data_IF_945884799571
#
_entry.id   IF_945884799571
#
_cell.length_a   1.000
_cell.length_b   1.000
_cell.length_c   1.000
_cell.angle_alpha   90.00
_cell.angle_beta   90.00
_cell.angle_gamma   90.00
#
_symmetry.space_group_name_H-M   'P 1'
#
loop_
_entity.id
_entity.type
_entity.pdbx_description
1 polymer ?
#
# COMPACT_ATOMS: atom_id res chain seq x y z
N UNK A 1 2.37 18.53 16.21
CA UNK A 1 2.74 17.18 15.68
C UNK A 1 4.13 17.29 15.72
N UNK A 2 5.37 16.27 16.14
CA UNK A 2 5.95 17.13 15.92
C UNK A 2 7.15 15.80 14.43
N UNK A 3 7.81 15.76 13.79
CA UNK A 3 7.71 15.59 12.74
C UNK A 3 9.32 15.32 12.48
N UNK A 4 10.43 16.04 12.88
CA UNK A 4 11.55 15.76 13.54
C UNK A 4 11.98 14.34 13.55
N UNK A 5 13.02 14.15 12.82
CA UNK A 5 13.34 12.62 12.77
C UNK A 5 12.58 11.52 12.67
N UNK A 6 11.62 11.65 11.44
CA UNK A 6 10.71 10.44 10.68
C UNK A 6 11.13 10.32 9.66
N UNK A 7 10.18 9.18 8.94
CA UNK A 7 9.84 9.27 7.50
C UNK A 7 7.97 9.58 6.84
N UNK A 8 8.13 10.03 5.84
CA UNK A 8 6.91 10.50 5.25
C UNK A 8 7.10 9.67 3.81
N UNK A 9 5.68 9.11 3.54
CA UNK A 9 5.22 8.40 2.68
C UNK A 9 4.05 9.19 2.11
N UNK A 10 3.65 9.15 0.89
CA UNK A 10 2.74 9.94 0.49
C UNK A 10 1.80 9.08 -0.59
N UNK A 11 0.79 9.09 -0.28
CA UNK A 11 -0.28 8.42 -1.59
C UNK A 11 0.27 9.03 -2.91
N UNK A 12 -0.81 8.17 -3.76
CA UNK A 12 -0.66 8.54 -5.06
C UNK A 12 -1.51 9.83 -5.27
N UNK A 13 -2.98 10.22 -4.70
CA UNK A 13 -3.92 11.54 -4.53
C UNK A 13 -2.91 12.39 -3.70
N UNK A 14 -1.94 12.78 -3.01
CA UNK A 14 -1.13 13.61 -2.30
C UNK A 14 0.08 14.15 -3.50
N UNK A 15 0.91 13.14 -4.34
CA UNK A 15 1.51 13.49 -4.98
C UNK A 15 0.70 14.11 -6.25
N UNK A 16 -0.08 13.77 -6.86
CA UNK A 16 -1.30 14.15 -8.00
C UNK A 16 -1.77 15.85 -7.29
N UNK A 17 -1.94 16.19 -5.78
CA UNK A 17 -2.65 17.42 -5.35
C UNK A 17 -1.54 18.06 -5.21
N UNK A 18 -0.44 17.74 -4.91
CA UNK A 18 1.02 18.75 -5.08
C UNK A 18 1.77 19.13 -6.36
N UNK A 19 1.24 18.43 -7.39
CA UNK A 19 1.40 19.03 -8.27
C UNK A 19 0.46 19.62 -9.60
N UNK A 20 -0.72 19.63 -8.82
CA UNK A 20 -1.76 19.94 -9.56
C UNK A 20 -1.34 21.75 -9.51
N UNK A 21 -1.57 22.24 -11.37
CA UNK A 21 -1.67 22.93 -11.76
C UNK A 21 -0.42 23.59 -11.44
N UNK A 22 0.31 22.70 -11.50
CA UNK A 22 2.33 22.90 -11.80
C UNK A 22 2.24 22.59 -13.35
N UNK A 23 3.63 23.45 -13.89
CA UNK A 23 3.98 23.15 -15.02
C UNK A 23 5.48 22.13 -14.52
N UNK A 24 5.85 21.48 -15.21
CA UNK A 24 6.93 20.11 -15.04
C UNK A 24 7.56 20.75 -14.46
N UNK A 25 8.76 22.23 -14.79
CA UNK A 25 9.75 22.93 -14.00
C UNK A 25 9.25 23.30 -12.69
N UNK A 26 7.94 24.17 -12.74
CA UNK A 26 7.17 24.24 -11.43
C UNK A 26 7.14 23.03 -10.25
N UNK A 27 6.95 22.31 -10.68
CA UNK A 27 6.76 20.62 -9.78
C UNK A 27 8.39 20.36 -9.50
N UNK A 28 9.60 20.29 -10.17
CA UNK A 28 10.91 19.88 -9.96
C UNK A 28 11.00 20.83 -8.85
N UNK A 29 11.32 22.45 -9.27
CA UNK A 29 11.35 23.19 -8.34
C UNK A 29 10.40 23.12 -6.44
N UNK A 30 9.21 23.08 -6.95
CA UNK A 30 8.06 23.01 -5.66
C UNK A 30 9.38 21.72 -4.93
N UNK A 31 9.52 20.92 -5.88
CA UNK A 31 9.91 19.40 -4.82
C UNK A 31 11.59 19.12 -4.44
N UNK A 32 12.13 20.18 -5.47
CA UNK A 32 13.24 20.67 -4.72
C UNK A 32 13.52 21.00 -3.62
N UNK A 33 12.76 22.44 -3.19
CA UNK A 33 12.24 23.32 -1.81
C UNK A 33 11.07 22.24 -0.87
N UNK A 34 10.63 21.49 -1.57
CA UNK A 34 10.26 20.67 -0.30
C UNK A 34 10.91 19.34 0.26
N UNK A 35 11.93 18.99 -0.26
CA UNK A 35 12.96 17.71 0.19
C UNK A 35 14.00 18.92 0.93
N UNK A 36 14.38 20.30 0.60
CA UNK A 36 15.29 20.72 1.65
C UNK A 36 14.95 21.30 2.74
N UNK A 37 13.80 21.52 3.17
CA UNK A 37 13.02 21.65 4.24
C UNK A 37 12.65 20.57 5.29
N UNK A 38 12.54 19.52 4.41
CA UNK A 38 12.56 18.16 5.04
C UNK A 38 14.02 17.74 5.74
N UNK A 39 15.08 17.92 4.89
CA UNK A 39 16.48 17.77 5.17
C UNK A 39 16.58 18.24 6.22
N UNK A 40 16.53 19.68 6.29
CA UNK A 40 16.65 20.40 7.68
C UNK A 40 15.93 20.26 9.10
N UNK A 41 14.64 19.20 8.77
CA UNK A 41 13.91 18.51 9.91
C UNK A 41 15.00 17.10 9.76
N UNK A 42 15.49 16.53 9.12
CA UNK A 42 15.80 15.67 9.64
C UNK A 42 14.76 14.19 8.97
N UNK A 43 14.01 15.00 8.19
CA UNK A 43 12.72 14.13 7.28
C UNK A 43 13.12 13.49 6.15
N UNK A 44 12.68 12.41 6.30
CA UNK A 44 13.05 11.13 5.00
C UNK A 44 11.80 11.08 4.26
N UNK A 45 11.77 11.24 3.19
CA UNK A 45 10.75 11.01 2.06
C UNK A 45 10.74 9.96 1.56
N UNK A 46 10.17 8.67 1.69
CA UNK A 46 10.43 7.69 0.74
C UNK A 46 8.96 7.13 -0.18
N UNK A 47 9.07 6.83 -0.76
CA UNK A 47 7.76 6.35 -2.21
C UNK A 47 7.25 5.25 -1.75
N UNK A 48 5.96 5.18 -1.54
CA UNK A 48 5.47 3.17 -1.59
C UNK A 48 5.77 3.05 -3.16
N UNK A 49 6.73 1.93 -3.27
CA UNK A 49 6.55 0.91 -4.91
C UNK A 49 5.38 1.19 -5.56
N UNK A 50 4.29 0.52 -4.74
CA UNK A 50 3.24 0.40 -5.24
C UNK A 50 2.00 2.01 -5.26
N UNK A 51 2.49 3.09 -5.08
CA UNK A 51 2.05 4.65 -5.96
C UNK A 51 3.02 4.67 -6.72
N UNK A 52 4.05 4.27 -7.30
CA UNK A 52 4.86 4.24 -8.57
C UNK A 52 4.53 3.57 -9.52
N UNK A 53 3.85 2.18 -9.49
CA UNK A 53 3.30 1.16 -10.05
C UNK A 53 1.85 2.18 -10.45
N UNK A 54 1.14 2.35 -9.86
CA UNK A 54 0.11 3.37 -9.67
C UNK A 54 0.28 4.09 -10.86
N UNK A 55 0.73 4.84 -10.66
CA UNK A 55 1.40 6.59 -11.50
C UNK A 55 1.38 5.52 -12.95
N UNK A 56 2.51 4.91 -12.89
CA UNK A 56 3.11 4.21 -14.12
C UNK A 56 2.07 3.68 -15.44
N UNK A 57 1.21 2.93 -14.44
CA UNK A 57 0.06 1.79 -15.11
C UNK A 57 -0.78 3.26 -15.63
N UNK A 58 -0.93 4.63 -15.18
CA UNK A 58 -2.16 5.36 -15.83
C UNK A 58 -0.81 6.43 -17.08
N UNK A 59 0.10 6.05 -17.31
CA UNK A 59 0.74 6.25 -17.94
C UNK A 59 0.33 5.52 -19.91
N UNK A 60 -0.52 4.17 -19.89
CA UNK A 60 -1.01 3.85 -20.80
C UNK A 60 -2.37 4.26 -21.47
N UNK A 61 -2.47 5.11 -20.15
CA UNK A 61 -3.77 6.03 -21.04
C UNK A 61 -3.27 7.84 -21.66
N UNK A 62 -4.38 7.90 -23.20
CA UNK A 62 -3.56 8.92 -24.13
C UNK A 62 -3.60 10.05 -22.82
N UNK A 63 -2.30 10.33 -23.97
CA UNK A 63 -1.51 11.74 -23.32
C UNK A 63 -2.26 12.98 -23.11
N UNK A 64 -3.08 12.92 -23.60
CA UNK A 64 -4.05 14.30 -23.64
C UNK A 64 -4.98 14.03 -22.33
N UNK A 65 -5.15 13.06 -21.42
CA UNK A 65 -5.99 12.71 -20.42
C UNK A 65 -5.25 13.84 -18.96
N UNK A 66 -6.17 14.39 -18.94
CA UNK A 66 -5.38 14.41 -17.12
C UNK A 66 -4.90 13.80 -16.10
N UNK A 67 -5.25 12.69 -15.94
CA UNK A 67 -5.10 11.77 -15.43
C UNK A 67 -3.66 11.35 -16.00
N UNK A 68 -3.40 11.20 -16.81
CA UNK A 68 -1.79 11.00 -17.56
C UNK A 68 -0.55 12.03 -16.97
N UNK A 69 -1.32 13.18 -17.58
CA UNK A 69 -0.63 14.81 -16.98
C UNK A 69 -0.41 14.47 -15.42
N UNK A 70 -1.53 14.46 -14.88
CA UNK A 70 -1.27 14.51 -13.26
C UNK A 70 0.11 13.09 -12.55
N UNK A 71 -0.24 11.88 -13.47
CA UNK A 71 0.48 10.93 -12.84
C UNK A 71 1.80 11.06 -13.14
N UNK A 72 2.08 11.52 -14.84
CA UNK A 72 3.40 11.90 -15.24
C UNK A 72 4.52 13.13 -14.19
N UNK A 73 3.65 14.42 -14.23
CA UNK A 73 4.23 14.82 -13.03
C UNK A 73 4.70 14.87 -11.34
N UNK A 74 3.22 13.37 -10.76
CA UNK A 74 3.61 13.21 -9.91
C UNK A 74 4.55 11.86 -10.00
N UNK A 75 4.77 11.53 -11.07
CA UNK A 75 6.22 10.45 -11.16
C UNK A 75 7.59 11.83 -10.88
N UNK A 76 7.49 12.10 -11.57
CA UNK A 76 8.58 13.36 -11.96
C UNK A 76 8.44 14.21 -10.20
N UNK A 77 8.13 14.26 -9.29
CA UNK A 77 7.81 14.58 -8.14
C UNK A 77 8.83 13.89 -7.27
N UNK A 78 7.95 12.54 -7.58
CA UNK A 78 8.59 11.27 -6.26
C UNK A 78 9.69 10.82 -7.08
N UNK A 79 10.42 10.93 -8.16
CA UNK A 79 11.73 10.80 -8.65
C UNK A 79 12.89 11.68 -8.11
N UNK A 80 12.65 12.97 -7.66
CA UNK A 80 13.04 14.08 -7.36
C UNK A 80 12.84 14.24 -5.33
N UNK A 81 11.75 13.90 -4.87
CA UNK A 81 11.33 13.79 -3.55
C UNK A 81 12.21 12.27 -2.57
N UNK A 82 12.17 11.23 -3.60
CA UNK A 82 12.12 10.02 -2.64
C UNK A 82 14.14 9.21 -3.44
N UNK A 83 14.67 10.40 -4.11
CA UNK A 83 15.99 10.45 -4.55
C UNK A 83 17.04 10.71 -3.99
N UNK A 84 18.20 9.89 -2.93
CA UNK A 84 19.28 10.34 -2.13
C UNK A 84 20.53 9.72 -2.41
N UNK A 85 21.21 10.09 -2.59
CA UNK A 85 22.85 9.89 -3.08
C UNK A 85 23.20 8.70 -4.02
N UNK A 86 22.52 8.46 -4.91
CA UNK A 86 22.30 7.69 -6.20
C UNK A 86 21.53 6.53 -6.15
N UNK A 87 20.59 6.59 -5.36
CA UNK A 87 19.52 5.39 -5.14
C UNK A 87 17.98 6.04 -4.72
N UNK A 88 17.06 5.72 -5.02
CA UNK A 88 15.54 5.72 -4.54
C UNK A 88 15.20 4.87 -3.13
N UNK A 89 14.62 5.76 -2.08
CA UNK A 89 14.26 5.72 -1.03
C UNK A 89 13.10 5.21 -1.27
N UNK A 90 12.59 3.90 -1.20
CA UNK A 90 11.03 3.44 -1.48
C UNK A 90 10.94 2.37 -0.50
N UNK A 91 9.35 1.98 -0.44
CA UNK A 91 8.70 1.10 0.62
C UNK A 91 8.48 0.01 -0.32
N UNK A 92 8.93 -1.19 0.10
CA UNK A 92 8.25 -2.43 -0.58
C UNK A 92 6.93 -2.20 -0.19
N UNK A 93 6.10 -2.68 -0.88
CA UNK A 93 4.32 -3.52 -0.60
C UNK A 93 4.08 -4.63 -0.15
N UNK A 94 3.21 -4.93 0.62
CA UNK A 94 3.04 -6.61 1.44
C UNK A 94 3.76 -7.40 0.69
N UNK A 95 3.60 -7.84 -0.19
CA UNK A 95 4.02 -9.40 -0.59
C UNK A 95 5.89 -9.68 -0.25
N UNK A 96 6.30 -8.50 -1.34
CA UNK A 96 8.09 -8.81 -1.03
C UNK A 96 8.41 -8.26 0.50
N UNK A 97 7.53 -7.31 0.90
CA UNK A 97 8.00 -6.95 2.71
C UNK A 97 7.85 -8.68 3.93
N UNK A 98 6.61 -9.14 3.26
CA UNK A 98 6.61 -10.36 3.94
C UNK A 98 7.49 -10.96 3.64
N UNK A 99 7.54 -11.73 2.52
CA UNK A 99 8.51 -12.66 2.37
C UNK A 99 10.05 -12.45 2.49
N UNK A 100 9.93 -11.35 2.39
CA UNK A 100 11.83 -10.85 3.02
C UNK A 100 11.68 -11.08 4.78
N UNK A 101 10.61 -10.21 5.49
CA UNK A 101 10.43 -10.84 6.71
C UNK A 101 10.83 -12.29 7.24
N UNK A 102 9.64 -13.00 6.63
CA UNK A 102 9.41 -14.20 6.98
C UNK A 102 10.87 -14.84 6.46
N UNK A 103 11.67 -14.90 5.37
CA UNK A 103 12.98 -15.87 4.67
C UNK A 103 13.89 -15.35 4.25
N UNK A 104 13.97 -13.82 4.73
CA UNK A 104 15.25 -13.19 3.75
C UNK A 104 15.38 -13.36 2.43
N UNK A 105 14.23 -13.27 1.71
CA UNK A 105 13.94 -13.41 0.32
C UNK A 105 12.71 -12.84 -0.41
N UNK A 106 12.89 -12.64 -1.77
CA UNK A 106 11.98 -11.63 -2.21
C UNK A 106 11.54 -12.94 -3.59
N UNK A 107 10.39 -13.15 -3.77
CA UNK A 107 10.42 -13.45 -5.37
C UNK A 107 11.04 -12.87 -6.43
N UNK A 108 11.72 -13.60 -7.67
CA UNK A 108 12.62 -13.12 -8.78
C UNK A 108 11.80 -12.28 -9.48
N UNK A 109 10.19 -12.29 -9.39
CA UNK A 109 9.82 -11.90 -10.90
C UNK A 109 9.00 -10.55 -10.48
N UNK A 110 8.84 -10.54 -8.92
CA UNK A 110 8.62 -9.00 -8.47
C UNK A 110 9.96 -8.27 -8.46
N UNK A 111 11.04 -8.88 -8.03
CA UNK A 111 12.12 -8.28 -7.47
C UNK A 111 12.14 -7.27 -9.28
N UNK A 112 12.43 -8.00 -10.31
CA UNK A 112 12.32 -7.72 -11.58
C UNK A 112 11.31 -7.04 -12.01
N UNK A 113 10.49 -6.96 -11.69
CA UNK A 113 9.15 -5.85 -11.73
C UNK A 113 9.85 -5.16 -10.63
N UNK A 114 10.03 -4.53 -9.42
CA UNK A 114 10.75 -3.57 -9.04
C UNK A 114 11.68 -2.70 -9.18
N UNK A 115 13.05 -3.44 -9.98
CA UNK A 115 13.97 -3.06 -10.57
C UNK A 115 13.56 -2.13 -11.62
N UNK A 116 12.96 -2.86 -13.13
CA UNK A 116 12.45 -2.56 -13.83
C UNK A 116 11.84 -1.10 -13.80
N UNK A 117 10.95 -0.98 -13.17
CA UNK A 117 10.18 0.15 -12.74
C UNK A 117 10.61 1.56 -12.08
N UNK A 118 12.26 1.17 -11.09
CA UNK A 118 13.26 2.10 -10.94
C UNK A 118 13.83 2.77 -12.13
N UNK A 119 14.10 1.70 -12.81
CA UNK A 119 15.04 2.24 -13.80
C UNK A 119 13.73 2.89 -15.28
N UNK A 120 12.28 2.54 -14.89
CA UNK A 120 11.60 3.65 -15.76
C UNK A 120 11.65 4.84 -15.31
N UNK A 121 11.48 5.15 -14.11
CA UNK A 121 11.35 6.24 -12.84
C UNK A 121 12.54 6.66 -13.44
N UNK A 122 13.91 6.53 -13.25
CA UNK A 122 14.72 7.32 -13.42
C UNK A 122 15.04 7.56 -14.79
N UNK A 123 14.76 7.34 -15.79
CA UNK A 123 14.73 7.94 -16.90
C UNK A 123 13.95 8.79 -17.60
N UNK A 124 12.57 8.34 -16.45
CA UNK A 124 11.77 9.66 -16.66
C UNK A 124 12.10 10.84 -15.95
N UNK A 125 13.02 10.78 -15.13
CA UNK A 125 13.65 11.63 -14.32
C UNK A 125 14.29 12.70 -15.28
N UNK A 126 15.20 11.93 -15.82
CA UNK A 126 16.18 12.21 -16.77
C UNK A 126 15.94 13.05 -17.97
N UNK A 127 15.12 12.44 -18.43
CA UNK A 127 15.17 12.73 -20.13
C UNK A 127 13.30 12.50 -19.97
N UNK A 128 12.06 13.20 -19.61
CA UNK A 128 10.61 12.83 -19.77
C UNK A 128 10.24 12.59 -20.82
N UNK A 129 10.31 12.94 -22.00
CA UNK A 129 9.84 13.22 -23.25
C UNK A 129 10.61 11.76 -23.74
N UNK A 130 11.54 11.29 -23.73
CA UNK A 130 12.05 10.47 -24.30
C UNK A 130 12.12 8.74 -24.26
N UNK A 131 11.40 8.83 -22.56
CA UNK A 131 10.95 8.22 -21.88
C UNK A 131 9.58 7.68 -21.69
N UNK A 132 9.00 8.64 -22.59
CA UNK A 132 7.94 8.38 -22.30
C UNK A 132 7.44 7.33 -24.26
N UNK A 133 8.21 8.07 -24.41
CA UNK A 133 9.05 7.35 -25.95
C UNK A 133 9.09 5.79 -26.04
N UNK A 134 9.74 5.53 -24.92
CA UNK A 134 10.88 4.70 -25.21
C UNK A 134 9.73 3.78 -24.30
N UNK A 135 9.53 3.80 -23.00
CA UNK A 135 8.41 2.66 -22.29
C UNK A 135 7.15 2.49 -22.67
N UNK A 136 6.28 2.50 -23.80
CA UNK A 136 5.37 2.80 -23.57
C UNK A 136 4.60 1.09 -23.37
N UNK A 137 5.32 0.00 -23.77
CA UNK A 137 5.76 -1.20 -23.41
C UNK A 137 5.33 -1.60 -22.04
N UNK A 138 6.42 -0.54 -21.40
CA UNK A 138 6.46 -0.97 -20.13
C UNK A 138 5.29 -0.86 -19.40
N UNK A 139 4.63 0.62 -19.81
CA UNK A 139 3.33 1.65 -19.25
C UNK A 139 2.20 0.39 -19.20
N UNK A 140 2.07 -0.34 -20.28
CA UNK A 140 1.15 -1.63 -20.29
C UNK A 140 1.45 -2.49 -19.52
N UNK A 141 2.71 -3.06 -19.64
CA UNK A 141 2.98 -4.24 -18.50
C UNK A 141 2.82 -3.86 -17.50
N UNK A 142 2.71 -2.62 -16.35
CA UNK A 142 2.72 -2.48 -15.36
C UNK A 142 1.15 -2.16 -15.29
N UNK A 143 0.13 -2.06 -15.93
CA UNK A 143 -1.33 -1.38 -15.98
C UNK A 143 -1.60 -3.68 -15.21
N UNK A 144 -1.23 -4.26 -16.52
CA UNK A 144 -1.36 -5.87 -16.38
C UNK A 144 -1.21 -6.13 -15.02
N UNK A 145 -0.07 -6.05 -14.39
CA UNK A 145 0.89 -6.30 -13.37
C UNK A 145 0.25 -5.95 -11.79
N UNK A 146 -0.33 -4.75 -12.56
CA UNK A 146 -2.02 -4.05 -11.30
C UNK A 146 -2.72 -4.70 -11.33
N UNK A 147 -3.45 -5.22 -12.56
CA UNK A 147 -4.46 -5.66 -12.64
C UNK A 147 -4.56 -7.20 -12.05
N UNK A 148 -2.99 -7.70 -12.10
CA UNK A 148 -2.76 -8.63 -11.55
C UNK A 148 -3.30 -9.02 -10.29
N UNK A 149 -2.59 -7.98 -9.34
CA UNK A 149 -2.49 -7.58 -7.52
C UNK A 149 -3.21 -7.40 -6.99
N UNK A 150 -4.80 -6.75 -8.28
CA UNK A 150 -6.08 -6.77 -7.86
C UNK A 150 -6.72 -7.75 -7.71
N UNK A 151 -6.83 -8.51 -8.58
CA UNK A 151 -7.27 -9.94 -8.98
C UNK A 151 -6.80 -10.45 -8.10
N UNK A 152 -5.66 -10.80 -7.77
CA UNK A 152 -5.58 -11.91 -6.27
C UNK A 152 -5.50 -11.49 -4.97
N UNK A 153 -6.12 -10.14 -4.93
CA UNK A 153 -6.62 -9.74 -3.67
C UNK A 153 -8.14 -10.22 -3.44
N UNK A 154 -8.32 -9.78 -4.44
CA UNK A 154 -10.13 -9.87 -4.95
C UNK A 154 -10.42 -11.61 -4.66
N UNK A 155 -9.66 -12.68 -5.10
CA UNK A 155 -9.64 -13.98 -4.32
C UNK A 155 -9.48 -14.36 -3.13
N UNK A 156 -8.21 -13.23 -2.53
CA UNK A 156 -8.04 -13.65 -1.40
C UNK A 156 -9.46 -13.18 -0.26
N UNK A 157 -9.80 -11.80 -0.16
CA UNK A 157 -10.67 -11.48 0.20
C UNK A 157 -11.86 -12.73 0.25
N UNK A 158 -12.44 -13.54 -0.97
CA UNK A 158 -13.14 -14.07 -1.12
C UNK A 158 -12.92 -15.41 -0.38
N UNK A 159 -11.75 -15.64 -0.33
CA UNK A 159 -11.14 -17.36 0.43
C UNK A 159 -11.56 -16.75 1.71
N UNK A 160 -11.54 -16.24 2.30
CA UNK A 160 -11.48 -15.87 3.61
C UNK A 160 -12.74 -15.66 4.14
N UNK A 161 -13.84 -14.52 3.37
CA UNK A 161 -15.25 -14.95 3.37
C UNK A 161 -15.45 -16.23 3.35
N UNK A 162 -15.08 -17.14 2.27
CA UNK A 162 -15.68 -18.48 2.41
C UNK A 162 -15.11 -19.37 3.68
N UNK A 163 -13.91 -19.13 4.16
CA UNK A 163 -14.02 -19.65 5.44
C UNK A 163 -14.24 -19.08 6.43
N UNK A 164 -14.51 -18.19 6.95
CA UNK A 164 -15.12 -17.60 7.69
C UNK A 164 -16.70 -17.98 7.58
N UNK A 165 -16.77 -18.28 6.60
CA UNK A 165 -18.67 -18.81 6.74
C UNK A 165 -18.79 -20.70 6.85
N UNK A 166 -17.98 -21.10 6.16
CA UNK A 166 -17.65 -22.65 6.68
C UNK A 166 -17.58 -22.72 8.09
N UNK A 167 -16.37 -22.00 9.00
CA UNK A 167 -16.37 -22.15 10.20
C UNK A 167 -17.90 -22.11 10.90
N UNK A 168 -18.58 -20.78 10.49
CA UNK A 168 -19.45 -20.67 11.30
C UNK A 168 -20.97 -21.42 11.06
N UNK A 169 -20.42 -21.94 9.92
CA UNK A 169 -21.76 -22.87 9.36
C UNK A 169 -21.72 -24.30 9.89
N UNK A 170 -20.25 -24.60 10.35
CA UNK A 170 -20.00 -26.01 10.77
C UNK A 170 -20.03 -25.99 12.51
N UNK A 171 -19.99 -24.66 13.35
CA UNK A 171 -20.18 -24.09 14.39
C UNK A 171 -21.36 -24.11 14.71
N UNK A 172 -22.32 -23.44 14.21
CA UNK A 172 -23.50 -22.88 14.16
C UNK A 172 -24.60 -23.15 13.15
N UNK A 173 -24.76 -24.47 12.87
CA UNK A 173 -25.82 -24.89 11.66
C UNK A 173 -27.45 -24.69 11.82
N UNK A 174 -27.78 -24.43 13.03
CA UNK A 174 -29.12 -24.34 13.30
C UNK A 174 -29.73 -22.85 13.40
N UNK A 175 -28.59 -21.68 13.15
CA UNK A 175 -28.75 -19.91 13.54
C UNK A 175 -28.92 -19.74 12.09
N UNK A 176 -30.04 -18.56 12.42
CA UNK A 176 -30.74 -17.88 11.07
C UNK A 176 -29.86 -16.85 10.45
N UNK A 177 -29.82 -16.63 9.39
CA UNK A 177 -29.07 -15.52 8.33
C UNK A 177 -28.13 -14.25 9.18
N UNK A 178 -29.21 -13.72 10.08
CA UNK A 178 -28.85 -12.63 10.84
C UNK A 178 -28.03 -13.02 12.19
N UNK A 179 -28.63 -14.08 12.83
CA UNK A 179 -27.61 -14.90 13.83
C UNK A 179 -25.95 -14.85 13.69
N UNK A 180 -26.09 -16.01 12.49
CA UNK A 180 -24.54 -16.24 11.31
C UNK A 180 -24.07 -15.21 11.48
N UNK A 181 -24.42 -13.87 10.74
CA UNK A 181 -23.79 -12.63 10.81
C UNK A 181 -22.98 -11.80 11.84
N UNK A 182 -23.75 -11.96 13.09
CA UNK A 182 -23.97 -11.39 14.33
C UNK A 182 -22.21 -12.17 14.64
N UNK A 183 -22.77 -14.08 14.94
CA UNK A 183 -21.02 -15.19 15.14
C UNK A 183 -20.43 -14.53 14.01
N UNK A 184 -20.42 -13.83 12.76
CA UNK A 184 -19.16 -13.65 12.06
C UNK A 184 -18.33 -12.61 12.24
N UNK A 185 -19.44 -11.51 12.71
CA UNK A 185 -18.33 -10.78 13.41
C UNK A 185 -17.65 -10.86 14.64
N UNK A 186 -18.03 -11.80 15.42
CA UNK A 186 -17.80 -12.16 16.81
C UNK A 186 -16.51 -12.96 16.56
N UNK A 187 -16.36 -13.46 15.26
CA UNK A 187 -15.37 -14.33 14.72
C UNK A 187 -14.21 -12.96 14.44
N UNK A 188 -14.33 -12.23 13.62
CA UNK A 188 -13.54 -11.26 13.67
C UNK A 188 -12.79 -10.47 14.52
N UNK A 189 -13.67 -10.79 15.70
CA UNK A 189 -12.98 -10.44 16.75
C UNK A 189 -11.91 -10.85 17.87
N UNK A 190 -11.90 -12.46 17.46
CA UNK A 190 -11.39 -13.00 17.88
C UNK A 190 -9.79 -13.40 17.97
N UNK A 191 -8.70 -14.04 18.74
CA UNK A 191 -7.49 -14.31 18.61
C UNK A 191 -7.68 -15.46 17.59
N UNK A 192 -8.60 -16.31 17.40
CA UNK A 192 -8.61 -17.31 16.36
C UNK A 192 -8.64 -16.63 15.05
N UNK A 193 -9.30 -15.86 14.75
CA UNK A 193 -9.23 -15.03 13.33
C UNK A 193 -7.94 -14.20 13.04
N UNK A 194 -7.35 -14.20 14.12
CA UNK A 194 -6.03 -13.05 13.79
C UNK A 194 -4.93 -14.22 13.67
N UNK A 195 -4.83 -15.61 14.38
CA UNK A 195 -4.21 -16.41 13.87
C UNK A 195 -4.81 -17.01 12.66
N UNK A 196 -5.46 -17.40 12.43
CA UNK A 196 -6.22 -17.87 10.75
C UNK A 196 -5.81 -17.26 9.84
N UNK A 197 -5.70 -15.43 10.11
CA UNK A 197 -5.18 -14.56 9.00
C UNK A 197 -3.76 -14.76 9.04
N UNK A 198 -3.41 -14.64 9.93
CA UNK A 198 -1.65 -14.81 9.56
C UNK A 198 -1.07 -16.03 9.37
N UNK A 199 -1.78 -17.65 9.59
CA UNK A 199 -1.22 -18.35 8.58
C UNK A 199 -1.55 -18.53 7.45
N UNK A 200 -2.64 -18.11 6.85
CA UNK A 200 -3.10 -18.00 5.60
C UNK A 200 -1.82 -17.10 4.71
N UNK A 201 -1.89 -16.14 5.50
CA UNK A 201 -0.69 -14.84 4.83
C UNK A 201 0.51 -15.81 4.65
N UNK A 202 1.18 -16.32 5.60
CA UNK A 202 2.65 -17.18 5.80
C UNK A 202 2.69 -18.00 4.86
N UNK A 203 1.60 -18.67 4.57
CA UNK A 203 1.07 -20.31 3.54
C UNK A 203 1.17 -19.67 2.39
N UNK A 204 0.65 -18.16 1.92
CA UNK A 204 1.11 -17.73 0.99
C UNK A 204 2.01 -17.38 0.61
N UNK A 205 3.43 -16.58 1.35
CA UNK A 205 4.39 -16.31 1.35
C UNK A 205 5.26 -17.23 0.77
N UNK A 206 5.07 -18.53 1.65
CA UNK A 206 5.74 -20.03 1.31
C UNK A 206 5.82 -20.43 -0.47
N UNK A 207 4.17 -20.68 -0.61
CA UNK A 207 3.62 -20.58 -1.65
C UNK A 207 4.56 -20.61 -2.73
N UNK A 208 4.46 -18.92 -2.45
CA UNK A 208 5.31 -17.49 -3.45
C UNK A 208 6.68 -18.20 -3.58
N UNK A 209 7.43 -18.78 -2.54
CA UNK A 209 9.07 -19.20 -2.87
C UNK A 209 9.08 -20.51 -3.03
N UNK A 210 8.16 -21.49 -2.95
CA UNK A 210 8.37 -22.79 -3.27
C UNK A 210 8.59 -23.01 -2.09
N UNK A 211 8.65 -22.88 -1.09
CA UNK A 211 8.65 -23.25 0.66
C UNK A 211 7.34 -23.89 1.18
N UNK A 212 8.19 -25.22 1.80
CA UNK A 212 7.23 -25.82 2.77
C UNK A 212 8.12 -25.52 4.30
N UNK A 213 6.57 -25.46 5.33
CA UNK A 213 7.23 -25.10 6.29
C UNK A 213 6.56 -26.08 7.47
N UNK A 214 6.96 -26.55 8.42
CA UNK A 214 6.94 -27.58 9.47
C UNK A 214 6.04 -26.45 9.99
N UNK A 215 5.03 -27.20 10.95
CA UNK A 215 3.98 -26.78 11.52
C UNK A 215 4.24 -25.97 12.64
N UNK A 216 4.83 -26.58 13.52
CA UNK A 216 6.09 -26.01 15.01
C UNK A 216 6.75 -24.61 14.59
N UNK A 217 7.49 -24.78 12.85
CA UNK A 217 7.67 -22.95 12.93
C UNK A 217 6.78 -22.21 12.40
N UNK A 218 5.71 -22.61 11.63
CA UNK A 218 4.72 -21.91 10.78
C UNK A 218 3.96 -21.43 12.35
N UNK A 219 4.07 -22.06 13.31
CA UNK A 219 2.99 -21.36 14.84
C UNK A 219 3.95 -20.20 15.51
N UNK A 220 5.52 -20.29 15.54
CA UNK A 220 5.86 -19.35 16.10
C UNK A 220 5.97 -18.12 14.85
N UNK A 221 6.40 -18.28 13.25
CA UNK A 221 6.39 -17.70 12.68
C UNK A 221 4.83 -16.60 12.14
N UNK A 222 3.82 -17.17 13.19
CA UNK A 222 2.92 -16.74 13.64
C UNK A 222 2.40 -15.43 14.34
N UNK A 223 3.29 -15.71 15.10
CA UNK A 223 3.26 -15.29 16.65
C UNK A 223 4.02 -13.70 16.11
N UNK A 224 5.41 -14.02 15.56
CA UNK A 224 6.18 -13.40 15.12
C UNK A 224 5.60 -11.93 14.06
N UNK A 225 4.52 -12.51 13.26
CA UNK A 225 3.81 -12.05 12.03
C UNK A 225 2.95 -10.67 12.78
N UNK A 226 2.21 -11.50 13.82
CA UNK A 226 1.15 -10.65 15.17
C UNK A 226 1.56 -9.33 15.41
N UNK A 227 2.90 -9.84 16.18
CA UNK A 227 3.73 -8.99 16.48
C UNK A 227 4.19 -7.82 16.62
N UNK A 228 5.07 -7.91 14.91
CA UNK A 228 5.67 -6.92 13.80
C UNK A 228 4.29 -6.39 12.82
N UNK A 229 3.19 -6.81 12.43
CA UNK A 229 2.54 -6.63 11.69
C UNK A 229 0.98 -6.21 12.36
N UNK A 230 1.21 -5.93 13.19
CA UNK A 230 -0.33 -5.28 13.54
C UNK A 230 -1.61 -4.68 12.98
N UNK A 231 -0.85 -3.94 12.03
CA UNK A 231 -1.59 -3.02 10.93
C UNK A 231 -2.17 -4.12 10.21
N UNK A 232 -1.87 -5.23 9.81
CA UNK A 232 -2.02 -6.31 8.61
C UNK A 232 -3.70 -6.76 9.15
N UNK A 233 -3.46 -7.59 10.37
CA UNK A 233 -4.92 -7.86 10.70
C UNK A 233 -5.53 -7.21 11.17
N UNK A 234 -5.60 -5.87 11.58
CA UNK A 234 -6.36 -4.83 11.62
C UNK A 234 -7.19 -4.15 10.56
N UNK A 235 -6.19 -3.91 9.81
CA UNK A 235 -6.86 -3.43 8.02
C UNK A 235 -8.14 -4.76 7.53
N UNK A 236 -7.48 -6.08 7.72
CA UNK A 236 -8.65 -6.89 6.76
C UNK A 236 -9.79 -7.26 7.99
N UNK A 237 -9.49 -7.10 9.39
CA UNK A 237 -10.09 -7.08 9.90
C UNK A 237 -11.11 -6.02 9.92
N UNK A 238 -10.89 -4.76 9.51
CA UNK A 238 -12.13 -4.23 8.65
C UNK A 238 -12.31 -4.11 8.04
N UNK A 239 -11.76 -4.42 6.62
CA UNK A 239 -12.41 -4.47 5.13
C UNK A 239 -13.46 -5.77 5.51
N UNK A 240 -13.02 -6.98 6.39
CA UNK A 240 -14.07 -7.97 6.69
C UNK A 240 -15.23 -7.59 7.31
N UNK A 241 -15.30 -6.97 8.43
CA UNK A 241 -16.50 -6.43 8.65
C UNK A 241 -17.31 -5.46 7.73
N UNK A 242 -16.70 -4.54 7.19
CA UNK A 242 -17.30 -3.98 6.41
C UNK A 242 -17.92 -4.61 5.38
N UNK A 243 -17.57 -5.59 4.57
CA UNK A 243 -18.07 -7.06 3.73
C UNK A 243 -19.08 -7.41 4.38
N UNK A 244 -19.16 -8.23 5.46
CA UNK A 244 -20.37 -8.44 6.51
C UNK A 244 -20.93 -8.25 6.84
N UNK A 245 -20.94 -6.11 7.22
CA UNK A 245 -21.72 -5.67 8.00
C UNK A 245 -22.78 -5.36 6.77
N UNK A 246 -22.08 -4.48 5.70
CA UNK A 246 -22.84 -3.99 4.59
C UNK A 246 -23.45 -5.04 3.33
N UNK A 247 -22.73 -6.07 3.84
CA UNK A 247 -23.18 -7.32 2.87
C UNK A 247 -22.83 -7.02 1.06
N UNK A 248 -21.88 -6.53 1.51
CA UNK A 248 -20.87 -6.24 -0.33
C UNK A 248 -21.27 -7.44 -1.00
N UNK A 249 -21.55 -7.01 -1.95
CA UNK A 249 -21.00 -8.46 -3.43
C UNK A 249 -19.80 -8.11 -3.78
N UNK A 250 -18.89 -8.94 -3.75
CA UNK A 250 -17.44 -8.55 -4.04
C UNK A 250 -17.16 -9.04 -5.53
N UNK A 251 -18.67 -9.61 -6.12
CA UNK A 251 -18.67 -9.54 -7.42
C UNK A 251 -19.04 -8.44 -8.15
N UNK A 252 -19.72 -7.56 -7.52
CA UNK A 252 -20.35 -6.57 -8.60
C UNK A 252 -19.43 -5.37 -8.98
N UNK A 253 -20.11 -5.16 -10.20
CA UNK A 253 -19.34 -3.91 -10.78
C UNK A 253 -19.21 -2.62 -9.63
N UNK A 254 -20.33 -2.46 -9.19
CA UNK A 254 -20.74 -1.58 -8.35
C UNK A 254 -19.72 -1.18 -6.92
N UNK A 255 -19.20 -2.61 -6.43
CA UNK A 255 -18.27 -2.18 -5.25
C UNK A 255 -16.88 -2.14 -5.71
N UNK A 256 -16.61 -2.77 -7.30
CA UNK A 256 -15.12 -2.87 -7.74
C UNK A 256 -14.07 -2.18 -7.69
N UNK A 257 -14.68 -0.09 -7.89
CA UNK A 257 -13.82 0.72 -7.18
C UNK A 257 -13.43 0.69 -5.56
N UNK A 258 -14.25 0.14 -5.10
CA UNK A 258 -13.98 0.47 -3.43
C UNK A 258 -13.26 -0.56 -2.64
N UNK A 259 -12.98 -2.06 -3.52
CA UNK A 259 -12.01 -3.38 -3.17
C UNK A 259 -10.59 -2.60 -3.52
N UNK A 260 -10.36 -2.44 -5.18
CA UNK A 260 -9.71 -1.82 -4.98
C UNK A 260 -8.63 -0.59 -4.94
N UNK A 261 -9.69 0.17 -3.96
CA UNK A 261 -9.05 1.30 -3.02
C UNK A 261 -8.24 0.45 -1.91
N UNK A 262 -9.38 -0.45 -1.46
CA UNK A 262 -8.58 -1.03 -0.19
C UNK A 262 -7.31 -1.98 -0.22
N UNK A 263 -6.95 -2.70 -1.39
CA UNK A 263 -5.60 -2.90 -1.57
C UNK A 263 -4.33 -2.11 -1.74
N UNK A 264 -4.60 -0.68 -2.73
CA UNK A 264 -3.64 0.55 -2.47
C UNK A 264 -3.96 1.12 -0.97
N UNK A 265 -4.86 1.19 0.14
CA UNK A 265 -4.83 1.45 1.30
C UNK A 265 -3.99 0.85 2.35
N UNK A 266 -4.23 -0.48 1.62
CA UNK A 266 -3.33 -1.71 2.49
C UNK A 266 -1.84 -1.04 2.35
N UNK A 267 -1.59 -1.36 0.94
CA UNK A 267 0.30 -1.38 0.97
C UNK A 267 0.76 0.25 1.03
N UNK A 268 -0.29 0.80 1.13
CA UNK A 268 0.33 2.52 1.53
C UNK A 268 0.49 2.37 3.30
N UNK A 269 -0.78 1.77 3.46
CA UNK A 269 -1.04 1.77 5.19
C UNK A 269 0.22 1.17 5.68
N UNK A 270 0.59 -0.07 5.29
CA UNK A 270 1.47 -1.34 5.88
C UNK A 270 2.61 -0.95 6.50
N UNK A 271 2.96 0.34 6.18
CA UNK A 271 4.31 0.78 6.59
C UNK A 271 4.18 1.69 8.23
N UNK A 272 2.81 1.39 8.17
CA UNK A 272 2.63 1.95 10.15
C UNK A 272 2.72 0.45 10.62
N UNK A 273 3.61 0.29 10.95
CA UNK A 273 3.79 -1.04 11.60
C UNK A 273 4.55 -0.36 13.01
N UNK A 274 4.28 -1.08 14.27
CA UNK A 274 5.03 -1.16 15.91
C UNK A 274 6.22 -0.47 15.64
N UNK A 275 6.94 -1.45 14.60
CA UNK A 275 8.40 -0.73 14.67
C UNK A 275 8.79 0.71 13.84
N UNK A 276 10.13 1.32 14.30
CA UNK A 276 10.62 1.86 13.36
C UNK A 276 11.21 2.25 12.16
N UNK A 277 11.07 2.31 10.96
CA UNK A 277 12.13 2.13 9.58
C UNK A 277 13.54 2.88 10.21
N UNK A 278 14.75 2.32 10.45
CA UNK A 278 16.04 2.61 11.08
C UNK A 278 15.34 3.72 12.11
N UNK A 279 15.38 3.40 12.96
CA UNK A 279 14.72 4.19 14.35
C UNK A 279 13.97 5.38 13.94
N UNK A 280 13.21 5.67 12.53
CA UNK A 280 12.14 7.07 12.74
C UNK A 280 10.67 6.21 12.70
N UNK A 281 9.97 7.16 12.96
CA UNK A 281 8.95 6.92 12.71
C UNK A 281 8.32 7.47 11.27
N UNK A 282 7.19 6.01 11.14
CA UNK A 282 6.43 6.53 9.77
C UNK A 282 5.31 7.78 9.90
N UNK A 283 4.75 8.50 9.01
CA UNK A 283 4.03 9.01 8.64
C UNK A 283 3.25 8.71 6.96
N UNK A 284 1.98 8.84 7.43
CA UNK A 284 1.41 8.46 5.80
C UNK A 284 0.62 9.96 5.40
N UNK A 285 0.93 10.82 4.02
CA UNK A 285 0.35 11.34 3.85
C UNK A 285 -0.66 11.43 3.12
N UNK A 286 -2.22 11.47 3.39
CA UNK A 286 -3.60 11.28 2.42
C UNK A 286 -4.46 12.49 2.67
N UNK A 287 -5.40 12.08 1.74
CA UNK A 287 -6.77 12.83 1.74
C UNK A 287 -7.83 11.66 1.70
N UNK A 288 -7.27 10.09 1.45
CA UNK A 288 -8.06 9.15 1.35
C UNK A 288 -8.91 8.84 2.90
N UNK A 289 -10.13 9.23 3.11
CA UNK A 289 -10.83 8.80 4.44
C UNK A 289 -11.07 7.53 4.98
N UNK A 290 -10.49 6.69 4.16
CA UNK A 290 -11.23 5.62 4.42
C UNK A 290 -9.77 4.32 5.40
N UNK A 291 -8.55 4.64 4.33
CA UNK A 291 -7.41 4.92 4.71
C UNK A 291 -7.25 5.70 6.32
N UNK A 292 -7.42 6.86 6.31
CA UNK A 292 -7.33 7.63 7.46
C UNK A 292 -8.11 6.77 8.61
N UNK A 293 -9.25 6.53 8.42
CA UNK A 293 -9.84 6.20 9.73
C UNK A 293 -8.72 4.77 10.26
N UNK A 294 -8.39 3.86 8.81
CA UNK A 294 -8.08 2.56 9.63
C UNK A 294 -6.47 3.10 10.08
N UNK A 295 -6.15 3.94 9.71
CA UNK A 295 -4.94 4.10 9.98
C UNK A 295 -4.98 4.76 11.82
N UNK A 296 -6.13 5.40 11.88
CA UNK A 296 -6.33 6.62 13.06
C UNK A 296 -6.84 5.39 14.24
N UNK A 297 -7.47 4.22 13.89
CA UNK A 297 -8.04 2.98 14.86
C UNK A 297 -6.60 2.51 15.32
N UNK A 298 -5.82 3.01 14.29
CA UNK A 298 -4.67 2.01 14.76
C UNK A 298 -3.57 2.93 15.15
N UNK A 299 -3.09 3.85 15.41
CA UNK A 299 -2.42 4.44 15.27
C UNK A 299 -2.40 6.29 15.11
N UNK A 300 -3.37 6.69 16.07
CA UNK A 300 -3.96 8.38 15.45
C UNK A 300 -3.51 9.35 15.42
N UNK A 301 -1.97 9.29 15.81
CA UNK A 301 -0.59 10.22 15.43
C UNK A 301 0.17 10.43 14.27
N UNK A 302 -0.30 9.17 13.19
CA UNK A 302 0.65 8.68 11.95
C UNK A 302 0.09 9.28 10.61
N UNK A 303 -1.14 10.07 10.57
CA UNK A 303 -1.15 9.92 9.09
C UNK A 303 -2.31 11.49 9.68
N UNK A 304 -2.12 12.15 7.98
CA UNK A 304 -2.17 13.54 8.55
C UNK A 304 -2.31 14.35 6.68
N UNK A 305 -3.23 15.26 6.55
CA UNK A 305 -3.70 15.95 5.05
C UNK A 305 -2.12 16.05 4.54
N UNK A 306 -2.16 16.42 3.17
CA UNK A 306 -1.24 17.45 2.83
C UNK A 306 -0.97 19.00 3.35
N UNK A 307 -2.06 19.39 3.68
CA UNK A 307 -2.31 20.68 3.99
C UNK A 307 -1.71 20.57 5.35
N UNK A 308 -2.14 20.11 6.39
CA UNK A 308 -1.82 19.70 7.52
C UNK A 308 0.01 19.57 7.53
N UNK A 309 0.48 18.53 6.94
CA UNK A 309 1.89 18.30 6.74
C UNK A 309 2.77 19.56 6.12
N UNK A 310 2.40 20.10 5.30
CA UNK A 310 3.09 21.72 4.85
C UNK A 310 3.06 22.68 5.93
N UNK A 311 1.92 22.83 6.93
CA UNK A 311 1.75 23.71 7.77
C UNK A 311 3.00 23.31 8.74
N UNK A 312 2.98 21.67 8.95
CA UNK A 312 3.43 21.34 10.07
C UNK A 312 4.98 21.78 9.95
N UNK A 313 5.28 21.40 8.72
CA UNK A 313 6.83 21.48 7.93
C UNK A 313 7.21 22.84 7.74
N UNK A 314 6.47 23.99 7.95
CA UNK A 314 6.35 25.21 7.49
C UNK A 314 6.59 25.76 6.20
N UNK A 315 6.14 24.24 4.97
CA UNK A 315 6.37 24.67 3.45
C UNK A 315 5.21 25.73 3.00
N UNK A 316 5.28 26.83 2.48
CA UNK A 316 4.28 27.70 1.77
C UNK A 316 4.87 27.55 0.43
N UNK A 317 3.80 27.19 -0.21
CA UNK A 317 3.83 27.00 -1.60
C UNK A 317 4.45 28.72 -2.68
#
# INVERSE_FOLDING_TARGET
>A
MILENSIIVFDTNSYRNFVKDKTTQEVIESTLKLKKIEKELNIESNAPIIVIFEMLANLDNETTNDNFTECLKGLISASYHCFNRNNYSVIPYSVPLFCHFLHQKVPQNIENNIRGMLGVLDFIKKDTEKAIETHKEDFKNYKEYISEIESNYSKLLKSFLEQINDYIEKKFPKLQNKQKRIKKLEYLDSEIFQNDFSYGVIELMNSKLGKTVKKEELDRMVIEFNLTFPFSNKFYKYVLNELISKNINLDSKTSLKKRLNWIWDYNIGIVITNSTIRDKKTFVVTQDKDLSEVIKNIEDSRVMTLYEYYSTIGYNE
#
